data_IF_048461091698
#
_entry.id   IF_048461091698
#
_cell.length_a   1.000
_cell.length_b   1.000
_cell.length_c   1.000
_cell.angle_alpha   90.00
_cell.angle_beta   90.00
_cell.angle_gamma   90.00
#
_symmetry.space_group_name_H-M   'P 1'
#
loop_
_entity.id
_entity.type
_entity.pdbx_description
1 polymer ?
#
# COMPACT_ATOMS: atom_id res chain seq x y z
N UNK A 1 38.93 12.10 45.26
CA UNK A 1 38.42 10.64 44.73
C UNK A 1 37.00 11.07 44.15
N UNK A 2 36.94 11.43 42.95
CA UNK A 2 35.63 11.88 42.21
C UNK A 2 35.06 10.95 41.15
N UNK A 3 33.89 10.10 41.48
CA UNK A 3 33.33 9.23 40.58
C UNK A 3 32.70 9.65 39.95
N UNK A 4 32.74 9.92 38.57
CA UNK A 4 31.90 10.41 37.51
C UNK A 4 31.00 9.14 37.18
N UNK A 5 29.47 9.08 37.73
CA UNK A 5 28.84 8.26 37.40
C UNK A 5 27.82 8.39 35.92
N UNK A 6 28.39 7.66 35.01
CA UNK A 6 27.70 7.40 33.58
C UNK A 6 26.35 7.49 33.81
N UNK A 7 25.54 8.36 33.54
CA UNK A 7 23.73 7.86 33.49
C UNK A 7 23.87 7.84 32.00
N UNK A 8 23.57 6.57 31.34
CA UNK A 8 22.64 5.79 30.22
C UNK A 8 21.70 6.49 30.59
N UNK A 9 21.62 7.19 29.59
CA UNK A 9 19.72 7.73 28.76
C UNK A 9 19.59 6.18 27.62
N UNK A 10 18.69 5.74 28.41
CA UNK A 10 18.30 4.41 27.18
C UNK A 10 17.26 5.62 26.61
N UNK A 11 17.18 5.97 25.46
CA UNK A 11 16.17 6.34 24.99
C UNK A 11 15.07 5.35 24.59
N UNK A 12 13.49 5.06 25.02
CA UNK A 12 12.52 4.34 24.84
C UNK A 12 12.42 5.43 23.75
N UNK A 13 12.73 4.32 22.24
CA UNK A 13 11.74 4.88 20.94
C UNK A 13 10.19 4.20 20.96
N UNK A 14 9.28 5.02 21.36
CA UNK A 14 8.01 4.65 21.79
C UNK A 14 7.39 3.73 20.49
N UNK A 15 6.98 2.60 20.33
CA UNK A 15 6.21 2.26 19.46
C UNK A 15 5.01 3.11 18.70
N UNK A 16 4.78 3.65 19.35
CA UNK A 16 3.49 4.78 19.20
C UNK A 16 3.13 5.73 18.78
N UNK A 17 2.78 5.32 17.34
CA UNK A 17 2.30 6.35 15.76
C UNK A 17 2.76 5.65 14.72
N UNK A 18 2.43 4.78 14.57
CA UNK A 18 2.09 4.13 13.17
C UNK A 18 0.79 4.58 12.56
N UNK A 19 0.28 5.90 12.96
CA UNK A 19 -0.81 5.86 12.81
C UNK A 19 -1.92 4.99 11.23
N UNK A 20 -3.05 5.18 11.87
CA UNK A 20 -4.38 4.69 10.33
C UNK A 20 -3.76 5.06 9.50
N UNK A 21 -3.64 4.60 8.00
CA UNK A 21 -3.23 5.04 6.70
C UNK A 21 -4.90 5.98 6.13
N UNK A 22 -4.59 6.82 5.47
CA UNK A 22 -5.65 7.44 4.73
C UNK A 22 -6.49 6.64 4.19
N UNK A 23 -7.93 7.20 3.68
CA UNK A 23 -8.52 5.96 2.62
C UNK A 23 -7.61 6.47 1.15
N UNK A 24 -7.55 5.29 0.64
CA UNK A 24 -7.04 5.06 -0.50
C UNK A 24 -7.54 5.12 -1.55
N UNK A 25 -8.99 5.39 -1.45
CA UNK A 25 -9.81 5.33 -2.72
C UNK A 25 -10.41 6.66 -3.08
N UNK A 26 -10.98 7.17 -3.94
CA UNK A 26 -11.89 8.19 -4.52
C UNK A 26 -13.38 7.61 -4.05
N UNK A 27 -14.45 8.20 -3.39
CA UNK A 27 -15.68 7.57 -3.40
C UNK A 27 -15.96 6.82 -2.75
N UNK A 28 -15.02 6.52 -1.68
CA UNK A 28 -15.05 5.33 -0.19
C UNK A 28 -15.00 6.18 0.96
N UNK A 29 -15.34 5.72 2.17
CA UNK A 29 -15.15 6.07 3.37
C UNK A 29 -14.08 5.53 4.23
N UNK A 30 -13.74 4.54 3.96
CA UNK A 30 -13.21 3.40 4.42
C UNK A 30 -12.47 2.35 3.63
N UNK A 31 -11.16 1.79 3.72
CA UNK A 31 -10.69 0.64 2.98
C UNK A 31 -10.97 -0.08 2.81
N UNK A 32 -11.77 -0.44 2.52
CA UNK A 32 -12.69 -1.71 2.53
C UNK A 32 -12.04 -2.80 1.68
N UNK A 33 -11.72 -4.04 2.14
CA UNK A 33 -10.88 -4.68 1.73
C UNK A 33 -11.67 -6.09 0.52
N UNK A 34 -11.50 -6.21 -0.23
CA UNK A 34 -12.17 -6.97 -1.27
C UNK A 34 -12.29 -8.33 -0.47
N UNK A 35 -13.83 -8.89 -1.24
CA UNK A 35 -14.07 -10.43 -0.54
C UNK A 35 -13.32 -11.46 -1.93
N UNK A 36 -14.65 -12.46 -1.05
CA UNK A 36 -14.59 -13.38 -2.96
C UNK A 36 -15.15 -13.13 -3.94
N UNK A 37 -14.27 -13.18 -4.86
CA UNK A 37 -15.46 -13.42 -6.62
C UNK A 37 -14.51 -14.43 -7.30
N UNK A 38 -14.79 -14.27 -8.88
CA UNK A 38 -13.71 -15.35 -9.81
C UNK A 38 -12.70 -15.27 -9.43
N UNK A 39 -11.89 -14.49 -9.13
CA UNK A 39 -10.67 -14.96 -9.03
C UNK A 39 -9.82 -15.45 -7.89
N UNK A 40 -11.32 -15.28 -6.79
CA UNK A 40 -10.25 -15.19 -5.15
C UNK A 40 -10.84 -14.65 -4.44
N UNK A 41 -10.15 -13.93 -3.19
CA UNK A 41 -10.12 -13.33 -2.13
C UNK A 41 -8.78 -12.08 -2.12
N UNK A 42 -9.37 -11.23 -1.67
CA UNK A 42 -8.49 -9.84 -1.60
C UNK A 42 -7.66 -9.21 -0.16
N UNK A 43 -8.05 -10.87 0.71
CA UNK A 43 -7.36 -10.76 2.38
C UNK A 43 -5.64 -10.94 2.12
N UNK A 44 -4.96 -10.66 3.10
CA UNK A 44 -3.77 -11.10 3.35
C UNK A 44 -3.78 -12.06 3.28
N UNK A 45 -2.58 -13.28 3.06
CA UNK A 45 -2.46 -14.79 2.92
C UNK A 45 -3.81 -15.37 2.59
N UNK A 46 -4.48 -15.05 1.69
CA UNK A 46 -5.73 -15.39 0.62
C UNK A 46 -4.80 -16.50 -0.15
N UNK A 47 -5.26 -17.64 -0.85
CA UNK A 47 -4.42 -18.61 -1.80
C UNK A 47 -4.29 -18.25 -2.81
N UNK A 48 -3.27 -18.25 -3.70
CA UNK A 48 -2.94 -17.95 -4.67
C UNK A 48 -1.80 -19.53 -5.13
N UNK A 49 -2.74 -20.11 -5.85
CA UNK A 49 -2.20 -21.30 -6.49
C UNK A 49 -1.18 -21.83 -5.70
N UNK A 50 -1.21 -22.03 -4.20
CA UNK A 50 -0.11 -22.80 -3.83
C UNK A 50 0.95 -21.77 -3.00
N UNK A 51 0.78 -20.15 -3.07
CA UNK A 51 1.20 -19.20 -2.09
C UNK A 51 0.31 -18.06 -2.12
N UNK A 52 0.68 -17.60 -0.66
CA UNK A 52 -0.09 -16.88 0.00
C UNK A 52 -0.52 -15.72 -0.84
N UNK A 53 -1.09 -14.64 -0.74
CA UNK A 53 -1.44 -13.46 -1.05
C UNK A 53 -0.40 -12.83 -0.05
N UNK A 54 0.61 -12.12 -0.63
CA UNK A 54 1.90 -11.01 0.11
C UNK A 54 1.05 -9.43 0.35
N UNK A 55 -0.15 -8.83 0.21
CA UNK A 55 -0.58 -7.73 0.40
C UNK A 55 -2.10 -7.74 0.73
N UNK A 56 -3.00 -7.18 0.39
CA UNK A 56 -4.36 -6.39 0.70
C UNK A 56 -4.72 -6.07 -0.85
N UNK A 57 -5.71 -6.81 -1.20
CA UNK A 57 -6.89 -5.79 -2.31
C UNK A 57 -7.89 -4.73 -1.45
N UNK A 58 -7.51 -3.19 -1.69
CA UNK A 58 -7.81 -2.49 -1.24
C UNK A 58 -9.05 -2.19 -2.20
N UNK A 59 -10.51 -2.26 -2.02
CA UNK A 59 -11.67 -2.24 -3.16
C UNK A 59 -11.43 -0.25 -3.94
N UNK A 60 -11.42 -0.13 -4.92
CA UNK A 60 -11.40 1.00 -5.76
C UNK A 60 -11.85 0.83 -7.01
N UNK A 61 -12.78 1.31 -7.95
CA UNK A 61 -13.41 1.88 -8.89
C UNK A 61 -12.21 2.28 -9.70
N UNK A 62 -12.24 1.28 -11.33
CA UNK A 62 -11.41 1.64 -12.50
C UNK A 62 -11.43 2.78 -12.68
N UNK A 63 -10.47 3.65 -12.70
CA UNK A 63 -10.45 5.42 -13.32
C UNK A 63 -10.58 6.03 -11.75
N UNK A 64 -10.76 5.48 -10.42
CA UNK A 64 -10.63 6.34 -9.59
C UNK A 64 -9.36 6.64 -9.31
N UNK A 65 -9.69 8.25 -8.78
CA UNK A 65 -8.25 8.54 -8.15
C UNK A 65 -7.75 7.92 -6.96
N UNK A 66 -6.54 7.63 -6.53
CA UNK A 66 -5.77 7.11 -5.80
C UNK A 66 -4.96 8.12 -4.65
N UNK A 67 -5.49 7.86 -3.24
CA UNK A 67 -4.81 8.92 -2.60
C UNK A 67 -3.19 7.91 -2.21
N UNK A 68 -2.62 9.33 -1.33
CA UNK A 68 -1.20 8.20 -0.30
C UNK A 68 -1.54 8.05 0.77
N UNK A 69 -1.55 6.61 1.42
CA UNK A 69 -1.30 6.29 2.40
C UNK A 69 -0.93 6.56 3.99
N UNK A 70 -0.06 7.39 3.24
CA UNK A 70 0.65 8.07 5.15
C UNK A 70 1.53 8.92 3.92
N UNK A 71 2.03 10.14 4.58
CA UNK A 71 3.61 11.37 3.89
C UNK A 71 4.64 10.32 4.38
N UNK A 72 5.51 10.92 3.24
CA UNK A 72 6.86 9.93 3.12
C UNK A 72 7.38 10.48 1.31
N UNK A 73 7.91 9.33 0.59
CA UNK A 73 8.39 9.69 -0.32
C UNK A 73 8.17 8.38 -1.15
N UNK A 74 7.64 9.15 -2.93
CA UNK A 74 8.03 7.66 -4.07
C UNK A 74 9.10 7.88 -4.20
N UNK A 75 9.61 6.32 -3.29
CA UNK A 75 10.72 5.80 -3.97
C UNK A 75 11.33 5.15 -5.44
N UNK A 76 10.16 4.82 -6.30
CA UNK A 76 10.56 4.24 -7.39
C UNK A 76 9.06 3.76 -8.17
N UNK A 77 9.22 3.52 -9.20
CA UNK A 77 8.51 2.93 -10.20
C UNK A 77 8.52 0.95 -9.80
N UNK A 78 6.81 0.55 -8.94
CA UNK A 78 7.02 -0.62 -8.77
C UNK A 78 5.75 -1.36 -9.93
N UNK A 79 6.38 -2.43 -10.56
CA UNK A 79 5.72 -3.29 -11.29
C UNK A 79 5.26 -4.41 -10.98
N UNK A 80 3.59 -5.06 -10.28
CA UNK A 80 3.49 -6.33 -10.16
C UNK A 80 3.75 -7.64 -11.08
N UNK A 81 3.97 -7.10 -12.08
CA UNK A 81 3.83 -7.90 -13.57
C UNK A 81 5.50 -7.93 -14.34
N UNK A 82 6.11 -9.33 -14.54
CA UNK A 82 7.12 -9.73 -15.97
C UNK A 82 6.73 -8.96 -16.61
N UNK A 83 5.41 -9.62 -17.47
CA UNK A 83 4.96 -9.62 -18.97
C UNK A 83 4.22 -7.84 -18.66
N UNK A 84 4.27 -7.52 -19.48
CA UNK A 84 2.97 -6.14 -19.55
C UNK A 84 1.71 -6.05 -19.66
N UNK A 85 0.77 -5.77 -19.25
CA UNK A 85 -0.46 -5.42 -19.71
C UNK A 85 -1.03 -4.08 -18.93
N UNK A 86 -2.29 -4.08 -19.11
CA UNK A 86 -2.71 -2.81 -18.86
C UNK A 86 -3.00 -2.10 -17.34
N UNK A 87 -2.80 -3.19 -16.45
CA UNK A 87 -2.45 -2.50 -15.34
C UNK A 87 -1.36 -2.89 -14.50
N UNK A 88 -0.11 -2.95 -15.24
CA UNK A 88 1.21 -3.03 -14.85
C UNK A 88 1.66 -2.12 -14.58
N UNK A 89 1.31 -1.32 -13.19
CA UNK A 89 2.23 -0.01 -13.06
C UNK A 89 1.65 0.03 -11.61
N UNK A 90 2.27 0.77 -10.95
CA UNK A 90 2.54 1.17 -9.46
C UNK A 90 3.73 2.18 -9.21
N UNK A 91 4.13 2.18 -7.94
CA UNK A 91 5.06 2.70 -6.77
C UNK A 91 5.64 2.21 -5.55
N UNK A 92 6.64 2.11 -5.50
CA UNK A 92 6.99 1.85 -4.24
C UNK A 92 6.70 3.43 -2.93
N UNK A 93 6.85 3.39 -1.79
CA UNK A 93 6.41 4.95 -1.30
C UNK A 93 7.38 4.36 0.34
N UNK A 94 8.03 5.04 0.40
CA UNK A 94 8.46 4.85 2.17
C UNK A 94 8.69 6.38 2.87
N UNK A 95 7.96 6.38 4.34
CA UNK A 95 8.00 7.27 5.11
C UNK A 95 7.36 6.57 6.17
N UNK A 96 7.36 7.54 7.61
CA UNK A 96 6.64 8.17 8.91
C UNK A 96 7.07 6.24 9.07
N UNK A 97 8.25 5.37 9.22
CA UNK A 97 7.84 4.25 9.50
C UNK A 97 7.56 3.25 8.60
N UNK A 98 7.19 3.52 7.61
CA UNK A 98 5.66 2.79 6.63
C UNK A 98 7.14 2.30 5.49
N UNK A 99 7.25 0.91 4.53
CA UNK A 99 7.48 0.77 3.16
C UNK A 99 6.37 0.19 2.95
N UNK A 100 5.94 0.67 1.44
CA UNK A 100 4.72 -0.03 0.69
C UNK A 100 4.54 -0.08 -0.49
N UNK A 101 4.56 -1.25 -1.48
CA UNK A 101 4.27 -1.14 -2.69
C UNK A 101 2.97 -0.87 -3.06
N UNK A 102 2.40 -0.63 -3.89
CA UNK A 102 0.84 0.43 -4.36
C UNK A 102 0.48 0.14 -5.95
N UNK A 103 -0.09 -1.34 -6.17
CA UNK A 103 -0.03 -1.52 -7.44
C UNK A 103 -1.25 -1.25 -8.17
N UNK A 104 -1.64 -1.42 -9.24
CA UNK A 104 -2.72 -0.94 -10.39
C UNK A 104 -2.91 0.24 -10.52
N UNK A 105 -1.65 1.06 -10.50
CA UNK A 105 -2.19 2.53 -10.28
C UNK A 105 -0.52 3.30 -11.56
N UNK A 106 -1.87 4.26 -12.56
CA UNK A 106 -1.40 4.86 -12.83
C UNK A 106 -0.46 6.28 -11.99
N UNK A 107 0.52 6.57 -11.35
CA UNK A 107 1.23 7.41 -10.66
C UNK A 107 1.17 9.04 -11.15
N UNK A 108 0.80 9.98 -10.63
CA UNK A 108 1.07 11.30 -10.82
C UNK A 108 2.69 11.51 -11.53
N UNK A 109 3.66 10.80 -10.75
CA UNK A 109 4.98 10.70 -10.67
C UNK A 109 5.47 9.89 -9.96
N UNK A 110 6.35 9.22 -10.50
CA UNK A 110 7.31 8.18 -9.71
C UNK A 110 8.39 8.50 -8.51
N UNK A 111 8.44 10.17 -8.30
CA UNK A 111 9.85 10.25 -7.52
C UNK A 111 9.10 11.67 -6.59
N UNK A 112 9.65 11.76 -5.53
CA UNK A 112 9.31 12.94 -4.69
C UNK A 112 8.96 12.80 -3.79
N UNK A 113 8.66 13.90 -2.82
CA UNK A 113 7.73 13.70 -1.46
C UNK A 113 6.40 13.58 -1.68
N UNK A 114 5.50 12.95 -0.99
CA UNK A 114 4.29 13.18 -0.69
C UNK A 114 3.53 13.10 0.69
N UNK A 115 2.59 13.66 1.01
CA UNK A 115 1.46 13.76 1.92
C UNK A 115 0.94 12.58 2.22
N UNK A 116 0.42 12.16 3.62
CA UNK A 116 -0.77 11.78 3.47
C UNK A 116 -1.90 12.14 3.03
N UNK A 117 -2.49 11.53 2.26
CA UNK A 117 -4.03 11.86 1.81
C UNK A 117 -3.75 12.74 0.02
N UNK A 118 -2.61 13.08 -0.31
CA UNK A 118 -1.80 13.56 -1.46
C UNK A 118 -2.92 12.54 -2.96
N UNK A 119 -3.46 13.48 -3.65
CA UNK A 119 -3.22 12.50 -5.23
C UNK A 119 -1.97 11.53 -5.26
N UNK A 120 -2.15 10.36 -5.48
CA UNK A 120 -1.01 9.45 -5.97
C UNK A 120 -1.17 9.14 -7.03
N UNK A 121 -2.17 9.34 -7.87
CA UNK A 121 -2.55 8.48 -9.23
C UNK A 121 -4.19 8.35 -9.31
N UNK A 122 -4.50 7.71 -10.56
CA UNK A 122 -5.45 7.00 -11.16
C UNK A 122 -5.42 5.32 -11.15
N UNK A 123 -6.30 4.76 -10.73
CA UNK A 123 -6.45 3.55 -10.74
C UNK A 123 -7.26 3.25 -11.78
N UNK A 124 -5.96 1.75 -12.43
CA UNK A 124 -5.93 1.51 -14.11
C UNK A 124 -7.04 0.74 -14.12
N UNK A 125 -7.32 0.02 -15.34
CA UNK A 125 -8.51 -0.47 -15.71
C UNK A 125 -8.45 -2.36 -15.63
N UNK A 126 -8.72 -2.16 -14.37
CA UNK A 126 -8.70 -3.82 -13.52
C UNK A 126 -9.80 -4.55 -14.57
N UNK A 127 -11.24 -4.26 -14.50
CA UNK A 127 -12.08 -5.06 -15.79
C UNK A 127 -11.42 -5.32 -17.13
N UNK A 128 -10.43 -4.57 -17.70
CA UNK A 128 -10.03 -5.20 -18.90
C UNK A 128 -8.75 -6.39 -18.39
N UNK A 129 -8.09 -6.45 -17.50
CA UNK A 129 -7.56 -7.80 -17.65
C UNK A 129 -8.43 -8.77 -16.51
N UNK A 130 -9.11 -8.50 -15.44
CA UNK A 130 -9.73 -9.86 -15.06
C UNK A 130 -11.20 -9.08 -14.80
N UNK A 131 -12.51 -9.49 -15.93
CA UNK A 131 -13.58 -9.03 -16.21
C UNK A 131 -14.09 -9.71 -14.93
N UNK A 132 -15.02 -8.95 -14.33
CA UNK A 132 -15.55 -9.27 -12.89
C UNK A 132 -14.94 -9.41 -11.84
N UNK A 133 -13.96 -8.98 -11.56
CA UNK A 133 -13.40 -9.13 -10.29
C UNK A 133 -13.47 -7.53 -9.87
N UNK A 134 -13.76 -7.85 -8.04
CA UNK A 134 -14.18 -6.81 -7.26
C UNK A 134 -12.91 -5.52 -7.81
N UNK A 135 -12.83 -4.54 -8.26
CA UNK A 135 -11.59 -3.60 -8.64
C UNK A 135 -11.31 -2.99 -7.46
N UNK A 136 -9.73 -3.17 -7.56
CA UNK A 136 -8.90 -2.88 -6.17
C UNK A 136 -7.84 -1.76 -6.71
N UNK A 137 -7.15 -1.86 -5.93
CA UNK A 137 -5.85 -1.21 -6.16
C UNK A 137 -4.87 -2.44 -4.96
N UNK A 138 -3.56 -2.94 -5.04
CA UNK A 138 -3.32 -3.80 -4.38
C UNK A 138 -1.85 -3.20 -3.70
N UNK A 139 -1.60 -2.98 -2.70
CA UNK A 139 -1.14 -2.68 -1.40
C UNK A 139 -0.26 -3.73 -0.41
N UNK A 140 1.07 -3.70 -1.06
CA UNK A 140 1.72 -4.90 0.02
C UNK A 140 2.94 -4.02 0.78
N UNK A 141 3.22 -3.87 2.58
CA UNK A 141 4.49 -3.96 3.09
C UNK A 141 5.71 -4.36 2.14
N UNK A 142 6.59 -3.79 2.25
CA UNK A 142 7.92 -4.31 1.42
C UNK A 142 8.81 -5.53 1.55
N UNK A 143 8.33 -5.86 3.15
CA UNK A 143 8.49 -6.80 3.66
C UNK A 143 7.67 -8.10 3.86
N UNK A 144 6.83 -7.81 2.44
CA UNK A 144 5.52 -8.46 2.68
C UNK A 144 4.90 -8.90 4.17
N UNK A 145 5.15 -8.46 5.36
CA UNK A 145 4.60 -8.66 6.28
C UNK A 145 3.03 -7.79 6.03
N UNK A 146 1.96 -8.59 7.12
CA UNK A 146 0.30 -8.60 6.84
C UNK A 146 0.06 -6.94 6.94
N UNK A 147 -0.49 -5.69 6.21
CA UNK A 147 -0.23 -4.18 6.40
C UNK A 147 -1.80 -4.37 7.25
N UNK A 148 -2.79 -5.57 7.04
CA UNK A 148 -4.06 -5.36 7.80
C UNK A 148 -4.64 -3.97 8.03
N UNK A 149 -3.47 -3.95 9.34
CA UNK A 149 -3.64 -3.25 10.84
C UNK A 149 -3.47 -1.92 10.36
N UNK A 150 -3.14 -0.94 9.57
CA UNK A 150 -2.85 0.14 8.81
C UNK A 150 -3.83 0.76 8.07
N UNK A 151 -5.57 -0.22 7.50
CA UNK A 151 -6.24 0.20 6.44
C UNK A 151 -7.65 0.46 7.11
#
# INVERSE_FOLDING_TARGET
MFSSGLLLLAALISPVLAGQWANLCAGRSSNGIRTRDGYGQGHYGASRNGRPHQGVDVLCSDGSTVYAPFSGRIVRQAKPYRKNNAINDGVQISGGGFCVKMFYIKPIRYSGNINKGDELGILLPMQRVYPGIQSHLHIENCDKSNPTKYL
#
